data_IF_350342521275
#
_entry.id   IF_350342521275
#
_cell.length_a   1.000
_cell.length_b   1.000
_cell.length_c   1.000
_cell.angle_alpha   90.00
_cell.angle_beta   90.00
_cell.angle_gamma   90.00
#
_symmetry.space_group_name_H-M   'P 1'
#
loop_
_entity.id
_entity.type
_entity.pdbx_description
1 polymer ?
#
# COMPACT_ATOMS: atom_id res chain seq x y z
N UNK A 1 0.29 -9.76 20.17
CA UNK A 1 0.66 -10.54 18.64
C UNK A 1 0.16 -9.71 17.73
N UNK A 2 0.82 -9.62 16.59
CA UNK A 2 0.21 -8.68 15.50
C UNK A 2 -0.49 -9.86 14.80
N UNK A 3 -1.73 -9.48 14.37
CA UNK A 3 -2.92 -10.36 13.74
C UNK A 3 -2.28 -10.92 12.63
N UNK A 4 -1.26 -10.95 11.60
CA UNK A 4 -0.71 -10.74 10.57
C UNK A 4 0.85 -11.05 10.75
N UNK A 5 1.32 -12.71 10.82
CA UNK A 5 2.58 -13.12 11.10
C UNK A 5 2.98 -14.12 10.05
N UNK A 6 3.89 -13.49 8.99
CA UNK A 6 4.35 -14.57 7.48
C UNK A 6 5.58 -14.02 8.36
N UNK A 7 6.71 -15.50 7.29
CA UNK A 7 8.08 -14.79 6.91
C UNK A 7 8.13 -14.08 5.49
N UNK A 8 9.78 -13.59 5.87
CA UNK A 8 9.82 -12.76 4.78
C UNK A 8 9.71 -13.38 3.28
N UNK A 9 9.69 -15.09 3.23
CA UNK A 9 9.67 -15.72 1.37
C UNK A 9 8.20 -15.59 1.59
N UNK A 10 7.17 -15.45 2.31
CA UNK A 10 5.86 -15.64 2.08
C UNK A 10 5.81 -14.05 1.56
N UNK A 11 6.10 -13.04 2.23
CA UNK A 11 6.23 -11.69 1.62
C UNK A 11 6.54 -11.61 0.57
N UNK A 12 7.25 -11.72 -0.43
CA UNK A 12 7.69 -12.11 -0.75
C UNK A 12 7.38 -12.29 -2.03
N UNK A 13 6.49 -13.89 -2.09
CA UNK A 13 5.70 -14.02 -3.07
C UNK A 13 4.38 -13.47 -2.70
N UNK A 14 3.72 -13.06 -1.98
CA UNK A 14 2.54 -12.00 -1.89
C UNK A 14 2.26 -10.89 -2.59
N UNK A 15 3.26 -10.01 -2.21
CA UNK A 15 3.85 -8.51 -2.67
C UNK A 15 4.11 -8.78 -3.85
N UNK A 16 4.28 -7.44 -4.48
CA UNK A 16 5.16 -6.99 -5.44
C UNK A 16 6.55 -6.45 -5.02
N UNK A 17 7.26 -6.69 -6.17
CA UNK A 17 9.15 -6.11 -5.10
C UNK A 17 8.77 -4.76 -4.67
N UNK A 18 7.91 -3.57 -4.98
CA UNK A 18 7.81 -2.06 -4.62
C UNK A 18 7.03 -2.29 -3.83
N UNK A 19 5.79 -2.68 -3.23
CA UNK A 19 5.13 -2.81 -2.59
C UNK A 19 5.80 -3.83 -0.68
N UNK A 20 6.48 -4.90 -1.36
CA UNK A 20 7.52 -5.35 -0.49
C UNK A 20 8.55 -4.47 0.28
N UNK A 21 9.49 -3.51 -0.64
CA UNK A 21 9.86 -2.86 -0.12
C UNK A 21 9.68 -1.29 0.59
N UNK A 22 8.62 -1.25 -0.02
CA UNK A 22 7.59 -0.24 1.13
C UNK A 22 7.49 -1.15 2.42
N UNK A 23 6.50 -1.63 2.27
CA UNK A 23 5.75 -2.29 3.66
C UNK A 23 6.85 -2.59 4.44
N UNK A 24 7.87 -3.43 4.05
CA UNK A 24 8.52 -4.58 5.00
C UNK A 24 10.00 -4.16 5.12
N UNK A 25 10.15 -2.98 4.41
CA UNK A 25 11.85 -2.35 4.02
C UNK A 25 11.86 -1.22 4.86
N UNK A 26 10.67 -0.72 4.74
CA UNK A 26 10.67 1.12 5.20
C UNK A 26 11.21 1.80 4.26
N UNK A 27 11.02 1.14 2.53
CA UNK A 27 11.38 2.18 1.66
C UNK A 27 10.18 3.22 1.68
N UNK A 28 10.55 4.34 0.39
CA UNK A 28 9.47 5.01 -0.21
C UNK A 28 9.82 4.89 -1.53
N UNK A 29 8.69 5.08 -2.38
CA UNK A 29 8.66 4.62 -3.74
C UNK A 29 8.67 5.94 -4.18
N UNK A 30 8.62 6.26 -5.48
CA UNK A 30 9.16 7.49 -6.60
C UNK A 30 8.40 8.48 -6.31
N UNK A 31 8.32 10.14 -6.21
CA UNK A 31 7.35 10.72 -6.32
C UNK A 31 6.66 10.17 -7.52
N UNK A 32 5.28 10.53 -7.21
CA UNK A 32 4.22 10.65 -9.08
C UNK A 32 4.46 9.42 -9.73
N UNK A 33 5.14 8.21 -9.36
CA UNK A 33 4.74 7.03 -10.47
C UNK A 33 4.00 5.70 -9.87
N UNK A 34 3.22 5.94 -8.06
CA UNK A 34 2.32 4.79 -8.03
C UNK A 34 0.89 4.97 -8.98
N UNK A 35 -0.18 3.89 -8.74
CA UNK A 35 -0.87 3.55 -9.68
C UNK A 35 -1.86 4.16 -9.14
N UNK A 36 -1.90 4.51 -7.71
CA UNK A 36 -3.24 5.47 -7.58
C UNK A 36 -3.03 6.85 -6.86
N UNK A 37 -1.97 7.50 -7.47
CA UNK A 37 -1.34 9.11 -7.18
C UNK A 37 -2.40 9.76 -7.94
N UNK A 38 -2.64 9.83 -8.68
CA UNK A 38 -3.76 10.59 -10.18
C UNK A 38 -5.51 9.91 -9.86
N UNK A 39 -5.42 8.53 -8.79
CA UNK A 39 -6.65 7.86 -8.89
C UNK A 39 -7.97 8.47 -8.45
N UNK A 40 -8.72 8.57 -8.65
CA UNK A 40 -9.96 9.47 -8.37
C UNK A 40 -11.24 8.41 -8.51
N UNK A 41 -10.70 7.38 -8.86
CA UNK A 41 -12.27 6.19 -8.69
C UNK A 41 -13.07 6.19 -7.07
N UNK A 42 -14.29 6.16 -6.93
CA UNK A 42 -14.83 5.85 -5.79
C UNK A 42 -14.48 4.47 -5.25
N UNK A 43 -14.31 4.40 -4.28
CA UNK A 43 -13.70 2.65 -3.50
C UNK A 43 -12.65 2.93 -1.94
N UNK A 44 -12.64 1.87 -1.64
CA UNK A 44 -11.89 2.02 -0.58
C UNK A 44 -10.48 1.76 -0.54
N UNK A 45 -9.24 2.20 -0.30
CA UNK A 45 -8.12 1.53 0.02
C UNK A 45 -7.69 0.64 1.13
N UNK A 46 -7.39 -0.73 0.55
CA UNK A 46 -7.21 -1.29 1.60
C UNK A 46 -5.32 -1.59 2.24
N UNK A 47 -5.18 -2.05 2.95
CA UNK A 47 -3.62 -2.24 3.28
C UNK A 47 -3.52 -3.57 2.35
N UNK A 48 -2.11 -3.47 1.45
CA UNK A 48 -1.89 -4.51 0.96
C UNK A 48 -1.54 -5.84 1.96
N UNK A 49 -0.91 -5.54 2.39
CA UNK A 49 0.00 -6.60 3.84
C UNK A 49 -1.32 -6.95 4.46
N UNK A 50 -2.42 -6.80 4.71
CA UNK A 50 -3.77 -7.66 5.85
C UNK A 50 -4.69 -7.54 5.52
N UNK A 51 -4.85 -6.59 4.41
CA UNK A 51 -6.83 -6.06 3.79
C UNK A 51 -7.57 -5.40 4.60
N UNK A 52 -6.86 -4.99 5.93
CA UNK A 52 -7.90 -4.34 6.51
C UNK A 52 -8.26 -2.47 5.69
N UNK A 53 -9.42 -1.99 5.89
CA UNK A 53 -9.33 -1.02 5.11
C UNK A 53 -9.08 0.18 5.74
N UNK A 54 -8.15 1.41 5.33
CA UNK A 54 -7.51 2.42 5.92
C UNK A 54 -7.84 3.77 5.37
N UNK A 55 -8.33 3.82 4.17
CA UNK A 55 -9.01 5.14 3.71
C UNK A 55 -9.86 5.03 2.45
N UNK A 56 -11.26 6.17 2.96
CA UNK A 56 -11.97 5.82 1.84
C UNK A 56 -11.60 7.00 0.75
N UNK A 57 -12.03 6.72 -0.65
CA UNK A 57 -11.89 7.65 -1.57
C UNK A 57 -12.58 8.93 -1.54
N UNK A 58 -13.41 9.02 -0.91
CA UNK A 58 -14.27 10.40 -0.35
C UNK A 58 -13.49 11.63 0.53
N UNK A 59 -12.25 10.74 1.09
CA UNK A 59 -11.40 11.62 1.72
C UNK A 59 -10.25 12.02 0.84
N UNK A 60 -9.80 11.52 -0.44
CA UNK A 60 -8.78 12.04 -0.85
C UNK A 60 -8.61 13.09 -1.84
N UNK A 61 -7.77 13.91 -1.65
CA UNK A 61 -7.46 15.09 -2.35
C UNK A 61 -6.04 15.17 -2.95
N UNK A 62 -5.84 15.96 -3.80
CA UNK A 62 -4.51 16.50 -4.49
C UNK A 62 -3.78 17.41 -3.78
N UNK A 63 -3.16 16.66 -3.04
CA UNK A 63 -1.72 17.75 -2.66
C UNK A 63 -1.08 18.03 -3.10
N UNK A 64 -0.63 17.76 -4.37
CA UNK A 64 0.67 17.93 -5.43
C UNK A 64 2.01 17.47 -4.97
N UNK A 65 1.95 16.10 -3.96
CA UNK A 65 3.38 15.19 -3.69
C UNK A 65 2.93 13.81 -3.56
#
# INVERSE_FOLDING_TARGET
MFDVTKTDEEWKKLLTPEQYYVLRQEGTERAFTNKYHDNKKPGTYLCAGCDLPLFSSEHKFDSGT
#
